data_IF_562707858390
#
_entry.id   IF_562707858390
#
_cell.length_a   1.000
_cell.length_b   1.000
_cell.length_c   1.000
_cell.angle_alpha   90.00
_cell.angle_beta   90.00
_cell.angle_gamma   90.00
#
_symmetry.space_group_name_H-M   'P 1'
#
loop_
_entity.id
_entity.type
_entity.pdbx_description
1 polymer ?
#
# COMPACT_ATOMS: atom_id res chain seq x y z
N UNK A 1 0.28 21.48 -11.40
CA UNK A 1 0.28 20.52 -10.71
C UNK A 1 0.09 19.19 -11.87
N UNK A 2 0.90 18.00 -11.83
CA UNK A 2 0.94 16.88 -12.24
C UNK A 2 -0.39 16.59 -13.16
N UNK A 3 -0.33 16.41 -13.89
CA UNK A 3 -1.50 15.53 -14.76
C UNK A 3 -1.37 14.66 -15.68
N UNK A 4 0.09 14.47 -15.89
CA UNK A 4 0.64 13.22 -17.06
C UNK A 4 0.44 11.87 -16.28
N UNK A 5 0.41 11.18 -17.13
CA UNK A 5 0.52 9.19 -17.00
C UNK A 5 1.68 9.08 -15.55
N UNK A 6 1.30 8.28 -14.34
CA UNK A 6 2.18 7.77 -13.75
C UNK A 6 2.75 6.74 -14.14
N UNK A 7 4.16 6.10 -13.40
CA UNK A 7 4.45 5.05 -13.97
C UNK A 7 5.49 4.58 -13.50
N UNK A 8 6.38 3.33 -13.13
CA UNK A 8 7.37 2.70 -12.64
C UNK A 8 8.63 2.18 -13.57
N UNK A 9 9.66 2.62 -13.11
CA UNK A 9 10.73 2.54 -14.31
C UNK A 9 12.01 1.80 -13.45
N UNK A 10 12.14 0.98 -14.27
CA UNK A 10 14.03 0.21 -13.58
C UNK A 10 15.14 0.94 -14.43
N UNK A 11 16.31 1.06 -13.73
CA UNK A 11 17.69 1.53 -14.83
C UNK A 11 18.54 0.54 -14.34
N UNK A 12 19.35 -0.04 -15.29
CA UNK A 12 20.55 -0.27 -15.72
C UNK A 12 21.41 0.41 -14.32
N UNK A 13 22.11 -0.04 -13.41
CA UNK A 13 23.00 0.68 -12.29
C UNK A 13 24.28 0.90 -13.38
N UNK A 14 24.65 0.47 -14.18
CA UNK A 14 26.28 0.86 -15.12
C UNK A 14 25.91 2.04 -15.93
N UNK A 15 24.80 2.09 -16.76
CA UNK A 15 24.69 2.81 -17.50
C UNK A 15 23.70 4.12 -17.74
N UNK A 16 22.77 3.87 -16.68
CA UNK A 16 21.65 4.36 -16.55
C UNK A 16 20.32 4.51 -17.17
N UNK A 17 20.94 3.53 -18.42
CA UNK A 17 19.60 3.03 -19.20
C UNK A 17 18.38 2.45 -18.75
N UNK A 18 17.03 3.11 -19.18
CA UNK A 18 15.63 2.30 -18.55
C UNK A 18 16.11 0.50 -18.77
N UNK A 19 15.61 0.01 -18.27
CA UNK A 19 16.01 -1.30 -18.75
C UNK A 19 14.25 -2.05 -18.92
N UNK A 20 13.61 -1.62 -17.91
CA UNK A 20 12.31 -1.66 -18.28
C UNK A 20 11.03 -0.23 -17.79
N UNK A 21 9.90 0.28 -18.16
CA UNK A 21 9.26 1.13 -17.99
C UNK A 21 7.75 0.50 -17.70
N UNK A 22 6.84 0.30 -17.08
CA UNK A 22 5.57 0.32 -16.65
C UNK A 22 4.99 1.06 -16.40
N UNK A 23 3.88 1.57 -17.28
CA UNK A 23 2.32 2.54 -16.93
C UNK A 23 1.85 2.36 -16.02
N UNK A 24 1.29 3.26 -15.14
CA UNK A 24 0.29 2.58 -13.82
C UNK A 24 -1.14 2.90 -13.87
N UNK A 25 -1.55 2.56 -15.20
CA UNK A 25 -3.18 3.24 -15.49
C UNK A 25 -3.62 2.80 -14.41
N UNK A 26 -4.25 3.03 -13.31
CA UNK A 26 -5.02 2.42 -11.98
C UNK A 26 -6.47 3.49 -11.84
N UNK A 27 -6.89 4.49 -12.51
CA UNK A 27 -8.10 4.93 -12.61
C UNK A 27 -8.09 5.90 -11.32
N UNK A 28 -7.34 6.07 -10.82
CA UNK A 28 -7.22 7.35 -9.28
C UNK A 28 -7.53 8.65 -9.64
N UNK A 29 -8.55 9.13 -9.20
CA UNK A 29 -8.70 11.12 -9.39
C UNK A 29 -7.68 11.90 -9.12
N UNK A 30 -7.52 12.83 -10.14
CA UNK A 30 -6.64 14.00 -9.83
C UNK A 30 -5.42 13.23 -9.10
N UNK A 31 -5.05 14.07 -7.91
CA UNK A 31 -4.25 14.23 -7.35
C UNK A 31 -4.28 12.31 -6.11
N UNK A 32 -4.81 11.97 -6.59
CA UNK A 32 -5.20 10.41 -6.17
C UNK A 32 -4.57 9.68 -6.40
N UNK A 33 -4.02 9.44 -7.71
CA UNK A 33 -3.34 9.21 -9.08
C UNK A 33 -1.57 9.57 -8.53
N UNK A 34 -1.35 10.73 -7.78
CA UNK A 34 0.08 10.84 -7.66
C UNK A 34 0.40 10.36 -6.29
N UNK A 35 1.32 9.83 -6.13
CA UNK A 35 2.04 9.20 -5.12
C UNK A 35 3.52 9.55 -4.35
N UNK A 36 4.06 9.81 -3.54
CA UNK A 36 5.96 10.15 -2.67
C UNK A 36 6.07 9.09 -1.61
N UNK A 37 5.21 7.52 -2.36
CA UNK A 37 5.69 6.38 -1.24
C UNK A 37 6.91 5.79 -1.25
N UNK A 38 7.44 5.19 -1.10
CA UNK A 38 8.97 4.07 -1.73
C UNK A 38 8.38 3.05 -1.94
N UNK A 39 8.74 2.39 -2.63
CA UNK A 39 8.93 0.96 -3.04
C UNK A 39 9.38 0.28 -2.06
N UNK A 40 8.71 -1.05 -1.69
CA UNK A 40 9.25 -2.42 -1.57
C UNK A 40 10.00 -3.10 -1.98
N UNK A 41 11.34 -4.06 -2.31
CA UNK A 41 11.08 -4.88 -2.56
C UNK A 41 11.34 -5.64 -1.47
N UNK A 42 10.05 -6.92 -2.16
CA UNK A 42 9.89 -7.66 -1.78
C UNK A 42 10.52 -9.52 -1.64
N UNK A 43 11.68 -10.35 -0.69
CA UNK A 43 11.83 -11.14 -1.31
C UNK A 43 11.49 -12.22 -0.62
N UNK A 44 10.85 -13.26 -1.41
CA UNK A 44 10.00 -14.69 -0.78
C UNK A 44 10.35 -15.68 -1.38
N UNK A 45 10.66 -16.77 -0.93
CA UNK A 45 10.56 -18.05 -1.60
C UNK A 45 11.93 -18.25 -2.84
N UNK A 46 12.48 -17.20 -2.80
CA UNK A 46 13.71 -16.90 -3.49
C UNK A 46 13.36 -15.73 -4.73
N UNK A 47 12.21 -15.66 -4.73
CA UNK A 47 11.42 -14.52 -5.71
C UNK A 47 11.34 -13.38 -4.96
N UNK A 48 11.99 -12.53 -5.77
CA UNK A 48 11.69 -10.95 -5.76
C UNK A 48 10.63 -10.02 -6.10
N UNK A 49 9.94 -9.57 -5.64
CA UNK A 49 8.52 -8.67 -5.89
C UNK A 49 8.77 -7.45 -5.47
N UNK A 50 8.60 -6.02 -6.85
CA UNK A 50 8.43 -4.74 -6.06
C UNK A 50 7.19 -4.61 -5.64
N UNK A 51 6.73 -4.07 -4.42
CA UNK A 51 5.53 -3.59 -4.05
C UNK A 51 5.72 -2.53 -3.81
N UNK A 52 4.34 -1.59 -4.90
CA UNK A 52 4.51 -0.33 -5.00
C UNK A 52 3.10 0.17 -4.44
N UNK A 53 3.02 1.29 -3.32
CA UNK A 53 1.65 1.61 -3.10
C UNK A 53 1.36 3.40 -3.82
N UNK A 54 0.17 3.64 -4.38
CA UNK A 54 0.30 4.84 -5.27
C UNK A 54 -0.90 4.76 -5.65
N UNK A 55 -1.67 5.76 -6.30
CA UNK A 55 -2.88 5.93 -7.10
C UNK A 55 -3.94 4.84 -6.67
N UNK A 56 -4.36 5.38 -5.23
CA UNK A 56 -5.37 4.20 -4.51
C UNK A 56 -5.13 2.91 -4.30
N UNK A 57 -4.10 2.38 -4.78
CA UNK A 57 -3.88 0.87 -5.00
C UNK A 57 -2.48 0.44 -4.76
N UNK A 58 -2.69 -0.38 -4.01
CA UNK A 58 -1.41 -1.23 -4.25
C UNK A 58 -0.60 -2.27 -5.49
N UNK A 59 0.61 -2.26 -5.69
CA UNK A 59 0.37 -3.35 -7.00
C UNK A 59 1.82 -4.10 -6.84
N UNK A 60 1.86 -5.46 -7.16
CA UNK A 60 3.43 -5.85 -7.13
C UNK A 60 3.51 -6.09 -8.61
N UNK A 61 5.20 -6.00 -9.07
CA UNK A 61 5.68 -6.26 -10.31
C UNK A 61 6.75 -7.28 -10.17
N UNK A 62 7.17 -7.76 -11.22
CA UNK A 62 8.35 -8.44 -10.95
C UNK A 62 9.45 -7.60 -11.38
N UNK A 63 10.90 -7.64 -10.84
CA UNK A 63 11.72 -7.29 -10.76
C UNK A 63 12.39 -7.12 -12.15
N UNK A 64 12.51 -8.29 -12.44
CA UNK A 64 13.30 -8.33 -14.01
C UNK A 64 12.59 -7.51 -15.16
N UNK A 65 11.33 -7.83 -15.22
CA UNK A 65 10.55 -7.05 -16.46
C UNK A 65 9.56 -5.83 -15.62
N UNK A 66 9.35 -6.06 -14.75
CA UNK A 66 8.42 -4.59 -14.79
C UNK A 66 6.86 -4.96 -14.54
N UNK A 67 6.60 -6.34 -15.10
CA UNK A 67 5.45 -7.10 -15.28
C UNK A 67 4.68 -6.78 -13.95
N UNK A 68 3.38 -6.20 -13.97
CA UNK A 68 2.31 -6.43 -12.68
C UNK A 68 2.06 -7.92 -12.63
N UNK A 69 2.44 -8.82 -11.49
CA UNK A 69 1.98 -9.66 -11.35
C UNK A 69 0.04 -9.55 -10.18
N UNK A 70 0.18 -8.77 -9.57
CA UNK A 70 -0.94 -8.28 -8.98
C UNK A 70 -1.58 -7.07 -8.23
N UNK A 71 -2.60 -7.14 -7.53
CA UNK A 71 -3.09 -4.98 -7.61
C UNK A 71 -4.15 -5.70 -6.21
N UNK A 72 -3.86 -4.85 -5.47
CA UNK A 72 -4.81 -4.33 -4.67
C UNK A 72 -5.74 -3.01 -4.40
N UNK A 73 -7.07 -2.76 -4.43
CA UNK A 73 -7.33 -1.63 -5.19
C UNK A 73 -8.36 -1.08 -3.85
N UNK A 74 -8.87 0.42 -4.04
CA UNK A 74 -10.05 0.36 -3.44
C UNK A 74 -9.48 0.49 -2.06
N UNK A 75 -8.54 1.67 -1.97
CA UNK A 75 -8.13 2.35 -0.56
C UNK A 75 -8.54 3.18 -0.33
N UNK A 76 -9.44 3.94 -1.37
CA UNK A 76 -10.34 5.47 -1.27
C UNK A 76 -11.27 4.86 -1.84
N UNK A 77 -12.12 4.67 -1.40
CA UNK A 77 -13.46 3.71 -1.57
C UNK A 77 -14.40 4.96 -2.02
N UNK A 78 -14.48 6.16 -1.56
CA UNK A 78 -14.91 7.73 -1.70
C UNK A 78 -14.68 8.63 -2.77
N UNK A 79 -13.62 7.86 -3.44
CA UNK A 79 -13.08 8.88 -4.79
C UNK A 79 -12.78 10.51 -4.20
N UNK A 80 -12.23 10.70 -3.15
CA UNK A 80 -11.17 11.36 -2.53
C UNK A 80 -10.39 12.28 -3.79
N UNK A 81 -10.33 13.35 -4.47
CA UNK A 81 -9.53 13.67 -5.41
C UNK A 81 -8.08 14.23 -5.14
N UNK A 82 -8.08 14.71 -3.60
CA UNK A 82 -7.04 15.19 -2.90
C UNK A 82 -6.23 14.36 -2.28
N UNK A 83 -6.10 13.24 -2.43
CA UNK A 83 -6.03 12.00 -1.93
C UNK A 83 -4.30 11.54 -1.92
N UNK A 84 -3.45 12.08 -2.18
CA UNK A 84 -2.13 11.76 -2.21
C UNK A 84 -1.65 10.52 -1.07
N UNK A 85 -0.88 9.65 -2.07
CA UNK A 85 -0.28 8.57 -1.28
C UNK A 85 1.20 8.78 -1.14
N UNK A 86 1.29 9.31 0.70
CA UNK A 86 2.64 10.40 0.92
C UNK A 86 3.35 9.71 1.84
N UNK A 87 2.67 8.55 2.39
CA UNK A 87 3.25 7.78 3.54
C UNK A 87 3.78 6.54 3.25
N UNK A 88 4.96 6.14 2.90
CA UNK A 88 5.54 4.88 2.82
C UNK A 88 4.85 3.93 3.60
N UNK A 89 5.07 2.24 3.25
CA UNK A 89 4.53 1.18 3.38
C UNK A 89 5.86 0.62 4.12
N UNK A 90 5.31 -0.28 5.05
CA UNK A 90 6.51 -1.08 6.10
C UNK A 90 5.52 -2.84 5.74
N UNK A 91 6.57 -3.62 5.82
CA UNK A 91 6.28 -5.15 6.00
C UNK A 91 6.13 -5.13 7.16
N UNK A 92 5.66 -6.22 7.77
CA UNK A 92 5.56 -6.46 9.25
C UNK A 92 4.76 -8.38 9.38
N UNK A 93 6.04 -8.75 9.94
CA UNK A 93 6.11 -10.35 9.50
C UNK A 93 5.17 -10.66 7.89
N UNK A 94 4.25 -11.22 7.73
CA UNK A 94 3.87 -11.97 6.42
C UNK A 94 2.79 -10.37 5.89
N UNK A 95 2.74 -9.68 6.46
CA UNK A 95 1.43 -8.36 6.25
C UNK A 95 2.33 -7.22 5.29
N UNK A 96 1.89 -6.81 4.23
CA UNK A 96 2.22 -5.31 3.96
C UNK A 96 0.91 -4.23 4.47
N UNK A 97 1.82 -4.04 5.17
CA UNK A 97 1.10 -2.16 5.47
C UNK A 97 0.91 -1.25 4.83
N UNK A 98 -0.31 -0.62 4.46
CA UNK A 98 -0.60 0.67 3.30
C UNK A 98 -1.12 1.47 4.30
N UNK A 99 -0.41 2.92 4.47
CA UNK A 99 -0.98 3.24 5.29
C UNK A 99 -1.78 4.43 4.52
N UNK A 100 -2.85 4.92 4.06
CA UNK A 100 -3.59 5.83 3.14
C UNK A 100 -4.69 6.91 3.54
N UNK A 101 -5.14 7.59 2.93
CA UNK A 101 -6.00 8.74 3.47
C UNK A 101 -5.37 9.75 4.61
N UNK A 102 -4.55 9.79 3.72
CA UNK A 102 -3.79 10.96 4.64
C UNK A 102 -3.33 10.77 5.82
N UNK A 103 -3.19 9.23 6.23
CA UNK A 103 -2.95 9.00 7.69
C UNK A 103 -4.04 8.39 8.68
N UNK A 104 -5.19 8.37 7.77
CA UNK A 104 -6.91 8.01 8.41
C UNK A 104 -7.11 6.17 8.37
N UNK A 105 -6.85 5.90 7.47
CA UNK A 105 -6.45 4.54 7.21
C UNK A 105 -5.28 3.50 7.10
N UNK A 106 -5.20 2.19 7.95
CA UNK A 106 -4.28 1.37 7.78
C UNK A 106 -4.72 -0.09 6.82
N UNK A 107 -4.09 -0.32 5.87
CA UNK A 107 -4.83 -1.47 5.28
C UNK A 107 -3.99 -2.83 5.40
N UNK A 108 -3.83 -3.69 6.26
CA UNK A 108 -3.49 -4.96 5.73
C UNK A 108 -3.67 -5.90 4.51
N UNK A 109 -2.23 -6.06 4.19
CA UNK A 109 -2.79 -7.06 2.33
C UNK A 109 -1.44 -7.64 2.87
N UNK A 110 -2.06 -9.01 2.63
CA UNK A 110 -1.23 -10.72 2.24
C UNK A 110 -1.04 -10.41 1.04
N UNK A 111 1.09 -10.17 0.93
CA UNK A 111 1.22 -10.37 -0.44
C UNK A 111 1.08 -11.75 -1.19
N UNK A 112 1.19 -11.56 -2.42
CA UNK A 112 0.76 -12.70 -3.28
C UNK A 112 -0.92 -12.94 -3.91
N UNK A 113 -0.28 -13.81 -4.60
CA UNK A 113 -2.21 -14.68 -5.96
C UNK A 113 -1.22 -13.80 -6.92
N UNK A 114 -2.52 -13.42 -8.01
CA UNK A 114 -2.53 -13.04 -9.42
C UNK A 114 -3.66 -12.39 -9.98
N UNK A 115 -3.10 -11.48 -10.94
CA UNK A 115 -4.52 -10.26 -11.28
C UNK A 115 -4.88 -9.54 -10.12
N UNK A 116 -6.19 -9.08 -9.85
CA UNK A 116 -6.61 -8.19 -8.86
C UNK A 116 -6.75 -9.71 -7.93
N UNK A 117 -6.27 -8.97 -6.86
CA UNK A 117 -6.54 -9.78 -5.49
C UNK A 117 -7.10 -8.75 -4.22
N UNK A 118 -7.96 -8.07 -4.53
CA UNK A 118 -8.60 -6.73 -3.66
C UNK A 118 -9.34 -7.81 -2.33
N UNK A 119 -10.53 -8.88 -2.83
CA UNK A 119 -11.26 -9.49 -2.17
C UNK A 119 -10.67 -10.37 -1.36
N UNK A 120 -9.17 -11.30 -2.22
CA UNK A 120 -8.62 -12.58 -1.64
C UNK A 120 -7.71 -12.31 -0.79
N UNK A 121 -6.81 -10.99 -0.78
CA UNK A 121 -5.62 -11.12 0.28
C UNK A 121 -6.08 -9.21 0.90
N UNK A 122 -6.65 -8.77 1.06
CA UNK A 122 -7.58 -7.46 2.17
C UNK A 122 -7.62 -8.43 3.71
N UNK A 123 -6.81 -8.18 4.21
CA UNK A 123 -7.01 -9.02 6.03
C UNK A 123 -7.55 -7.85 6.63
N UNK A 124 -7.91 -6.70 6.20
CA UNK A 124 -8.45 -5.71 7.56
C UNK A 124 -8.14 -4.20 6.64
N UNK A 125 -8.73 -3.25 7.09
CA UNK A 125 -8.74 -1.61 7.15
C UNK A 125 -9.14 -1.17 8.31
N UNK A 126 -8.26 -0.80 9.21
CA UNK A 126 -8.27 -0.09 10.45
C UNK A 126 -8.63 1.87 10.11
N UNK A 127 -9.18 2.14 10.53
CA UNK A 127 -9.26 3.76 11.07
C UNK A 127 -8.20 4.04 12.05
N UNK A 128 -7.40 4.70 11.34
CA UNK A 128 -6.49 5.07 12.26
C UNK A 128 -7.03 6.44 12.86
N UNK A 129 -7.65 6.45 13.98
CA UNK A 129 -7.56 7.95 14.86
C UNK A 129 -7.16 8.52 15.31
N UNK A 130 -6.95 10.22 15.61
CA UNK A 130 -6.06 10.71 16.12
C UNK A 130 -5.89 10.14 17.56
N UNK A 131 -4.51 10.23 17.83
CA UNK A 131 -3.82 9.48 19.57
C UNK A 131 -5.04 9.56 20.32
N UNK A 132 -5.68 9.14 20.77
CA UNK A 132 -7.03 9.12 22.08
C UNK A 132 -5.81 10.38 23.06
N UNK A 133 -5.92 11.17 22.82
CA UNK A 133 -5.64 11.69 24.21
C UNK A 133 -6.18 11.37 25.54
N UNK A 134 -5.50 10.45 26.29
CA UNK A 134 -6.04 10.10 27.26
C UNK A 134 -6.12 10.95 28.11
N UNK A 135 -7.59 11.84 28.47
CA UNK A 135 -7.51 12.83 29.10
C UNK A 135 -8.30 12.18 30.37
N UNK A 136 -7.20 12.55 31.15
CA UNK A 136 -7.09 12.20 32.45
C UNK A 136 -7.86 12.98 33.23
N UNK A 137 -9.74 11.78 33.04
CA UNK A 137 -10.98 11.68 34.61
C UNK A 137 -11.59 10.99 34.31
N UNK A 138 -11.58 9.83 34.58
CA UNK A 138 -11.99 8.44 34.72
C UNK A 138 -11.56 7.39 33.73
N UNK A 139 -10.95 7.10 34.18
CA UNK A 139 -10.52 5.62 34.00
C UNK A 139 -11.66 4.68 34.63
N UNK A 140 -12.23 4.55 34.58
CA UNK A 140 -13.15 3.55 34.69
C UNK A 140 -13.07 2.57 33.38
N UNK A 141 -11.88 1.57 33.32
CA UNK A 141 -11.60 0.62 32.40
C UNK A 141 -13.11 -0.70 31.97
N UNK A 142 -13.89 -0.35 31.42
CA UNK A 142 -14.59 -1.72 30.25
C UNK A 142 -13.78 -1.82 29.01
N UNK A 143 -13.11 -2.79 29.88
CA UNK A 143 -12.00 -3.76 28.99
C UNK A 143 -13.46 -4.54 27.77
N UNK A 144 -13.57 -4.00 26.82
CA UNK A 144 -13.84 -4.86 26.17
C UNK A 144 -12.84 -5.72 25.20
N UNK A 145 -12.01 -6.91 25.86
CA UNK A 145 -11.50 -8.02 25.43
C UNK A 145 -11.71 -8.28 23.93
N UNK A 146 -11.37 -7.95 22.86
CA UNK A 146 -11.41 -8.74 21.51
C UNK A 146 -10.09 -8.99 21.31
N UNK A 147 -9.74 -9.98 22.57
CA UNK A 147 -8.48 -11.23 22.11
C UNK A 147 -7.87 -11.45 20.87
N UNK A 148 -7.39 -11.14 20.41
CA UNK A 148 -6.24 -12.11 18.87
C UNK A 148 -5.41 -12.62 19.64
N UNK A 149 -5.18 -13.72 20.27
CA UNK A 149 -4.44 -14.63 21.24
C UNK A 149 -3.39 -14.45 19.74
N UNK A 150 -2.10 -14.49 19.74
CA UNK A 150 -1.00 -14.98 19.66
C UNK A 150 -0.33 -16.02 20.01
N UNK A 151 -0.37 -17.07 19.51
CA UNK A 151 0.02 -18.78 20.49
C UNK A 151 1.56 -18.44 19.18
N UNK A 152 2.59 -18.44 19.62
CA UNK A 152 3.58 -19.37 19.08
C UNK A 152 3.68 -20.38 18.05
#
# INVERSE_FOLDING_TARGET
>A
MQTGGSYVAAFNKSDGKVAWKHDRNLEAPLEAAQSYTTPIVLKREGVERLLVLGADHVTAHEVASGKELWRVGGLNPGGQKYFRSISSPVVAGNLFLAPYSRGNTLTAIRPGGNGDVTKSQLRGRTRVGPPRTCRRRSCRATARSSAATVVD
#
